data_IF_205424866777
#
_entry.id   IF_205424866777
#
_cell.length_a   1.000
_cell.length_b   1.000
_cell.length_c   1.000
_cell.angle_alpha   90.00
_cell.angle_beta   90.00
_cell.angle_gamma   90.00
#
_symmetry.space_group_name_H-M   'P 1'
#
loop_
_entity.id
_entity.type
_entity.pdbx_description
1 polymer ?
#
# COMPACT_ATOMS: atom_id res chain seq x y z
N UNK A 1 -15.68 1.38 15.63
CA UNK A 1 -15.14 -0.27 15.18
C UNK A 1 -15.96 -0.54 14.44
N UNK A 2 -16.98 -0.56 14.21
CA UNK A 2 -17.89 -1.01 13.20
C UNK A 2 -17.85 -0.11 12.12
N UNK A 3 -17.94 1.06 12.02
CA UNK A 3 -17.66 2.57 11.63
C UNK A 3 -16.12 2.40 10.43
N UNK A 4 -15.66 2.17 10.92
CA UNK A 4 -13.78 1.44 10.75
C UNK A 4 -13.55 0.53 9.82
N UNK A 5 -14.09 -0.54 10.35
CA UNK A 5 -14.11 -1.40 9.66
C UNK A 5 -14.92 -1.31 8.00
N UNK A 6 -16.27 -0.37 8.00
CA UNK A 6 -16.39 -0.10 6.58
C UNK A 6 -16.01 1.14 5.84
N UNK A 7 -15.05 1.79 6.61
CA UNK A 7 -14.69 2.93 5.40
C UNK A 7 -13.16 2.29 4.97
N UNK A 8 -12.50 1.22 4.84
CA UNK A 8 -11.60 0.45 4.25
C UNK A 8 -12.39 0.10 2.77
N UNK A 9 -11.53 0.99 1.56
CA UNK A 9 -11.84 0.80 0.65
C UNK A 9 -13.61 1.23 0.22
N UNK A 10 -14.05 2.14 1.03
CA UNK A 10 -15.15 2.93 0.51
C UNK A 10 -14.93 4.33 0.04
N UNK A 11 -16.26 4.57 -0.27
CA UNK A 11 -16.12 6.06 -0.88
C UNK A 11 -15.30 7.10 0.39
N UNK A 12 -15.14 7.28 1.37
CA UNK A 12 -14.82 8.43 2.55
C UNK A 12 -13.34 7.74 3.22
N UNK A 13 -12.82 6.58 2.61
CA UNK A 13 -11.51 5.69 3.03
C UNK A 13 -11.02 5.60 2.00
N UNK A 14 -9.75 5.40 2.76
CA UNK A 14 -8.20 4.83 1.59
C UNK A 14 -9.34 3.43 1.18
N UNK A 15 -8.25 3.27 -0.61
CA UNK A 15 -8.28 2.25 -1.08
C UNK A 15 -8.00 1.26 -0.21
N UNK A 16 -8.39 -0.13 -0.37
CA UNK A 16 -8.07 -1.25 0.28
C UNK A 16 -6.84 -1.53 -0.26
N UNK A 17 -5.62 -1.72 0.23
CA UNK A 17 -4.32 -1.69 -0.30
C UNK A 17 -4.30 -3.44 -0.29
N UNK A 18 -3.79 -3.89 -1.40
CA UNK A 18 -3.71 -5.42 -1.75
C UNK A 18 -2.22 -5.90 -1.75
N UNK A 19 -1.49 -6.13 -1.26
CA UNK A 19 -0.28 -6.65 -1.85
C UNK A 19 0.04 -8.40 -2.31
N UNK A 20 0.60 -8.33 -3.61
CA UNK A 20 0.70 -9.66 -4.27
C UNK A 20 1.81 -9.91 -3.75
N UNK A 21 1.78 -10.91 -2.86
CA UNK A 21 3.42 -11.90 -2.90
C UNK A 21 3.47 -13.21 -3.48
N UNK A 22 4.04 -13.21 -4.61
CA UNK A 22 4.35 -14.37 -5.20
C UNK A 22 5.17 -15.82 -4.18
N UNK A 23 5.20 -16.69 -3.85
CA UNK A 23 5.57 -17.61 -2.71
C UNK A 23 6.62 -18.77 -3.72
N UNK A 24 6.50 -18.77 -4.95
CA UNK A 24 6.98 -19.88 -5.55
C UNK A 24 8.08 -18.50 -6.69
N UNK A 25 8.73 -19.06 -7.24
CA UNK A 25 9.27 -18.95 -8.74
C UNK A 25 8.68 -18.55 -10.13
N UNK A 26 8.11 -20.05 -10.22
CA UNK A 26 6.88 -20.12 -11.05
C UNK A 26 5.58 -19.61 -11.04
N UNK A 27 5.12 -18.72 -9.93
CA UNK A 27 3.92 -18.71 -9.07
C UNK A 27 3.97 -16.91 -10.29
N UNK A 28 2.68 -17.47 -11.03
CA UNK A 28 2.44 -16.45 -11.88
C UNK A 28 1.83 -15.07 -11.47
N UNK A 29 2.31 -14.23 -11.23
CA UNK A 29 1.64 -13.05 -10.26
C UNK A 29 0.96 -12.34 -11.10
N UNK A 30 2.00 -12.04 -12.36
CA UNK A 30 1.00 -11.54 -13.91
C UNK A 30 -0.38 -11.97 -14.27
N UNK A 31 -0.64 -13.02 -14.72
CA UNK A 31 -1.47 -13.60 -14.59
C UNK A 31 -2.95 -13.41 -13.65
N UNK A 32 -2.70 -13.49 -12.11
CA UNK A 32 -3.83 -12.92 -11.52
C UNK A 32 -3.84 -11.70 -11.31
N UNK A 33 -3.07 -10.50 -12.05
CA UNK A 33 -3.59 -9.35 -12.09
C UNK A 33 -4.15 -9.23 -13.13
N UNK A 34 -3.74 -9.84 -14.39
CA UNK A 34 -5.10 -10.02 -15.76
C UNK A 34 -6.61 -10.09 -15.02
N UNK A 35 -6.71 -11.28 -14.35
CA UNK A 35 -7.68 -12.14 -14.06
C UNK A 35 -8.15 -10.91 -13.43
N UNK A 36 -7.90 -9.97 -11.95
CA UNK A 36 -8.49 -9.30 -11.44
C UNK A 36 -8.84 -8.27 -12.62
N UNK A 37 -8.15 -7.67 -13.20
CA UNK A 37 -8.29 -6.23 -14.47
C UNK A 37 -9.66 -6.63 -15.44
N UNK A 38 -9.69 -8.31 -15.63
CA UNK A 38 -11.05 -8.21 -16.44
C UNK A 38 -12.23 -8.29 -16.05
N UNK A 39 -12.55 -8.02 -14.74
CA UNK A 39 -13.97 -7.23 -14.15
C UNK A 39 -14.88 -6.57 -14.57
N UNK A 40 -15.85 -7.26 -15.44
CA UNK A 40 -17.17 -5.60 -16.57
C UNK A 40 -17.47 -5.00 -15.87
N UNK A 41 -17.67 -5.40 -14.51
CA UNK A 41 -18.47 -4.12 -13.57
C UNK A 41 -17.06 -3.21 -13.02
N UNK A 42 -16.00 -3.21 -13.11
CA UNK A 42 -14.95 -2.50 -12.32
C UNK A 42 -14.58 -1.37 -13.48
N UNK A 43 -13.87 -0.90 -12.91
CA UNK A 43 -13.11 0.72 -13.54
C UNK A 43 -12.12 0.49 -13.24
N UNK A 44 -10.67 0.24 -14.21
CA UNK A 44 -9.50 -0.41 -14.04
C UNK A 44 -8.78 0.97 -14.46
N UNK A 45 -7.76 1.52 -13.50
CA UNK A 45 -6.62 2.70 -13.53
C UNK A 45 -5.25 2.01 -13.05
N UNK A 46 -4.40 1.84 -14.54
CA UNK A 46 -2.57 1.59 -14.40
C UNK A 46 -2.27 2.29 -13.67
N UNK A 47 -1.62 2.17 -12.94
CA UNK A 47 -0.65 3.22 -12.26
C UNK A 47 0.36 3.71 -12.86
N UNK A 48 1.18 5.18 -13.72
CA UNK A 48 1.73 5.04 -14.86
C UNK A 48 3.43 4.76 -13.98
N UNK A 49 3.47 4.55 -12.92
CA UNK A 49 4.69 4.16 -12.05
C UNK A 49 5.53 2.32 -12.40
N UNK A 50 6.65 2.63 -12.08
CA UNK A 50 7.99 1.30 -12.42
C UNK A 50 7.21 0.27 -11.62
N UNK A 51 5.97 0.68 -10.38
CA UNK A 51 5.68 -0.56 -9.32
C UNK A 51 4.53 -1.46 -9.95
N UNK A 52 4.35 -1.46 -11.30
CA UNK A 52 3.10 -2.74 -11.90
C UNK A 52 2.05 -2.94 -11.15
N UNK A 53 2.07 -1.94 -10.77
CA UNK A 53 0.48 -1.75 -9.83
C UNK A 53 -1.48 -1.20 -10.64
N UNK A 54 -2.28 -1.56 -9.64
CA UNK A 54 -3.60 -1.01 -10.62
C UNK A 54 -4.14 -0.64 -9.71
N UNK A 55 -5.34 0.29 -10.04
CA UNK A 55 -6.62 0.02 -9.27
C UNK A 55 -8.05 -0.16 -9.81
N UNK A 56 -8.37 -1.16 -8.83
CA UNK A 56 -9.89 -0.98 -9.08
C UNK A 56 -11.18 -0.81 -8.36
N UNK A 57 -12.06 0.13 -9.16
CA UNK A 57 -12.78 0.61 -8.56
C UNK A 57 -13.97 -0.11 -8.97
N UNK A 58 -14.69 -0.89 -7.99
CA UNK A 58 -16.24 -1.35 -7.90
C UNK A 58 -17.41 -0.69 -7.54
N UNK A 59 -17.74 0.43 -8.20
CA UNK A 59 -19.30 0.53 -7.71
C UNK A 59 -20.09 -0.07 -7.57
N UNK A 60 -20.47 -1.16 -7.74
CA UNK A 60 -21.86 -1.92 -7.62
C UNK A 60 -21.12 -2.77 -6.08
N UNK A 61 -20.16 -2.51 -5.90
CA UNK A 61 -19.11 -3.31 -4.35
C UNK A 61 -19.27 -1.86 -3.35
N UNK A 62 -19.55 -0.65 -4.38
CA UNK A 62 -19.05 0.43 -3.04
C UNK A 62 -17.42 0.38 -2.48
N UNK A 63 -16.29 0.05 -3.49
CA UNK A 63 -15.08 -0.45 -3.17
C UNK A 63 -14.04 -0.05 -4.30
N UNK A 64 -13.48 0.16 -3.27
CA UNK A 64 -12.01 0.60 -4.38
C UNK A 64 -10.88 -0.08 -3.76
N UNK A 65 -9.81 -0.73 -4.72
CA UNK A 65 -8.50 -1.42 -4.26
C UNK A 65 -7.79 -1.00 -5.08
N UNK A 66 -6.59 -1.17 -4.35
CA UNK A 66 -4.81 -0.74 -4.92
C UNK A 66 -4.43 -2.13 -4.81
N UNK A 67 -3.91 -2.60 -6.17
CA UNK A 67 -3.00 -3.84 -6.73
C UNK A 67 -1.71 -3.21 -6.20
N UNK A 68 -0.95 -4.26 -5.47
CA UNK A 68 0.84 -3.53 -5.93
C UNK A 68 1.42 -5.17 -5.48
N UNK A 69 2.53 -5.23 -6.53
CA UNK A 69 2.98 -6.73 -6.50
C UNK A 69 4.45 -6.45 -5.90
N UNK A 70 4.97 -6.99 -5.26
CA UNK A 70 6.13 -7.25 -5.01
C UNK A 70 7.01 -7.96 -5.81
N UNK A 71 8.45 -7.40 -6.18
CA UNK A 71 8.99 -8.74 -7.15
C UNK A 71 9.70 -9.97 -6.43
N UNK A 72 9.50 -10.95 -7.23
CA UNK A 72 9.99 -11.75 -6.98
C UNK A 72 11.17 -11.72 -5.93
N UNK A 73 11.54 -12.69 -4.93
CA UNK A 73 12.79 -12.61 -4.63
C UNK A 73 13.60 -10.99 -3.80
N UNK A 74 12.49 -9.64 -3.64
CA UNK A 74 12.74 -9.22 -2.94
C UNK A 74 12.34 -8.91 -1.67
N UNK A 75 13.30 -9.92 -0.51
CA UNK A 75 12.65 -9.89 0.77
C UNK A 75 12.08 -8.75 1.57
N UNK A 76 13.07 -7.97 1.48
CA UNK A 76 12.79 -6.20 1.87
C UNK A 76 12.30 -5.32 1.47
N UNK A 77 11.46 -5.28 0.37
CA UNK A 77 10.67 -4.75 -0.62
C UNK A 77 8.94 -5.65 -0.08
N UNK A 78 9.16 -6.52 0.18
CA UNK A 78 7.97 -7.83 0.53
C UNK A 78 7.52 -7.15 1.64
N UNK A 79 8.35 -6.88 2.88
CA UNK A 79 8.35 -6.36 4.71
C UNK A 79 7.74 -5.03 4.36
N UNK A 80 8.77 -4.36 3.93
CA UNK A 80 8.31 -2.80 3.82
C UNK A 80 6.37 -2.81 3.24
N UNK A 81 6.04 -3.24 2.18
CA UNK A 81 5.10 -3.11 1.53
C UNK A 81 4.06 -4.13 2.58
N UNK A 82 4.81 -5.24 3.43
CA UNK A 82 3.55 -5.38 4.10
C UNK A 82 3.31 -4.83 5.62
N UNK A 83 4.02 -4.02 5.89
CA UNK A 83 3.75 -2.95 6.63
C UNK A 83 2.71 -2.07 6.53
N UNK A 84 2.75 -1.55 5.40
CA UNK A 84 1.71 -0.80 5.04
C UNK A 84 -0.26 -1.60 4.49
N UNK A 85 0.48 -2.74 3.70
CA UNK A 85 -0.47 -3.55 2.95
C UNK A 85 -2.17 -3.82 4.29
N UNK A 86 -3.42 -3.72 3.44
CA UNK A 86 -3.90 -3.95 4.39
C UNK A 86 -4.53 -5.44 4.01
N UNK A 87 -4.29 -6.06 3.48
CA UNK A 87 -4.25 -7.03 3.09
C UNK A 87 -2.92 -7.98 2.31
N UNK A 88 -2.59 -8.75 2.40
CA UNK A 88 -1.77 -9.74 1.63
C UNK A 88 -2.09 -10.75 0.51
N UNK A 89 -2.11 -11.21 -0.09
CA UNK A 89 -2.91 -11.95 -1.44
C UNK A 89 -1.05 -12.92 -1.85
N UNK A 90 -1.11 -13.91 -1.22
CA UNK A 90 -0.42 -14.84 -1.59
C UNK A 90 -0.70 -15.78 -2.97
N UNK A 91 0.62 -15.90 -3.79
CA UNK A 91 0.07 -16.45 -4.82
C UNK A 91 0.99 -17.78 -4.99
N UNK A 92 0.28 -18.91 -5.28
CA UNK A 92 1.07 -20.02 -5.00
C UNK A 92 1.25 -20.89 -6.26
N UNK A 93 1.60 -22.21 -6.73
CA UNK A 93 2.05 -22.45 -7.41
C UNK A 93 1.08 -23.36 -7.40
N UNK A 94 0.42 -23.89 -8.30
CA UNK A 94 -0.40 -25.30 -8.37
C UNK A 94 -0.19 -26.38 -7.97
N UNK A 95 1.02 -26.74 -8.33
CA UNK A 95 1.62 -28.55 -7.34
C UNK A 95 2.75 -28.22 -6.72
N UNK A 96 3.81 -26.95 -6.40
CA UNK A 96 4.51 -27.27 -5.50
C UNK A 96 4.12 -26.47 -4.30
N UNK A 97 3.20 -25.22 -4.50
CA UNK A 97 2.68 -24.53 -3.64
C UNK A 97 3.91 -23.46 -3.41
N UNK A 98 4.51 -23.29 -2.20
CA UNK A 98 5.64 -22.24 -2.13
C UNK A 98 6.94 -22.91 -2.27
N UNK A 99 8.13 -22.55 -2.46
CA UNK A 99 9.86 -22.93 -2.31
C UNK A 99 10.31 -22.78 -1.23
N UNK A 100 11.55 -22.98 -0.78
CA UNK A 100 12.67 -22.48 -0.12
C UNK A 100 12.35 -21.12 0.39
N UNK A 101 12.28 -20.17 -0.67
CA UNK A 101 12.44 -18.47 -0.72
C UNK A 101 11.13 -18.18 -0.13
N UNK A 102 9.97 -18.61 -0.74
CA UNK A 102 8.06 -18.48 -0.16
C UNK A 102 8.60 -18.82 1.11
N UNK A 103 9.49 -19.76 1.57
CA UNK A 103 8.84 -20.30 2.88
C UNK A 103 9.82 -19.47 3.86
N UNK A 104 10.76 -18.87 3.63
CA UNK A 104 11.68 -17.73 4.59
C UNK A 104 10.95 -16.72 4.16
N UNK A 105 10.23 -15.67 3.23
CA UNK A 105 9.43 -14.84 3.23
C UNK A 105 8.01 -14.72 4.14
N UNK A 106 7.96 -15.98 4.06
CA UNK A 106 6.53 -15.77 5.61
C UNK A 106 6.99 -16.07 6.61
N UNK A 107 8.35 -16.67 6.41
CA UNK A 107 8.83 -16.63 8.42
C UNK A 107 9.02 -15.16 8.81
N UNK A 108 9.48 -14.68 8.30
CA UNK A 108 9.39 -13.32 7.83
C UNK A 108 8.78 -12.39 8.48
N UNK A 109 7.68 -12.66 7.71
CA UNK A 109 6.32 -11.74 7.97
C UNK A 109 5.37 -12.12 8.73
N UNK A 110 5.98 -13.72 9.35
CA UNK A 110 4.84 -13.70 10.90
C UNK A 110 5.53 -13.24 11.96
N UNK A 111 7.39 -12.92 11.50
CA UNK A 111 8.22 -12.39 12.66
C UNK A 111 7.93 -11.11 12.53
N UNK A 112 7.74 -10.29 11.75
CA UNK A 112 7.43 -8.88 11.72
C UNK A 112 5.99 -8.36 12.23
N UNK A 113 4.58 -9.39 12.04
CA UNK A 113 3.48 -9.55 12.27
C UNK A 113 2.78 -9.57 10.87
N UNK A 114 1.54 -10.41 10.66
CA UNK A 114 1.00 -10.74 9.29
C UNK A 114 -0.13 -10.23 9.27
N UNK A 115 -0.47 -9.13 7.81
CA UNK A 115 -1.63 -8.44 7.70
C UNK A 115 -2.94 -9.68 7.70
N UNK A 116 -3.97 -8.89 7.30
CA UNK A 116 -4.92 -10.19 6.82
C UNK A 116 -4.77 -10.49 5.51
N UNK A 117 -5.06 -11.80 5.51
CA UNK A 117 -4.37 -12.76 4.06
C UNK A 117 -5.55 -13.17 3.19
N UNK A 118 -5.10 -13.63 1.97
CA UNK A 118 -5.80 -14.71 1.25
C UNK A 118 -4.58 -15.21 0.39
N UNK A 119 -5.19 -16.61 0.07
CA UNK A 119 -4.19 -17.69 -0.89
C UNK A 119 -4.75 -17.25 -2.19
N UNK A 120 -4.45 -17.13 -3.12
CA UNK A 120 -4.26 -17.74 -4.47
C UNK A 120 -3.65 -18.64 -5.01
N UNK A 121 -4.49 -19.36 -6.19
CA UNK A 121 -3.85 -20.31 -7.28
C UNK A 121 -4.02 -19.85 -8.39
N UNK A 122 -3.25 -19.08 -9.53
CA UNK A 122 -3.19 -18.89 -10.44
C UNK A 122 -2.92 -20.25 -11.44
N UNK A 123 -3.80 -20.76 -12.42
CA UNK A 123 -3.54 -21.49 -13.27
C UNK A 123 -4.23 -22.88 -12.81
N UNK A 124 -3.29 -23.94 -13.27
CA UNK A 124 -3.80 -25.16 -12.85
C UNK A 124 -4.20 -26.28 -13.97
N UNK A 125 -4.92 -25.61 -15.19
CA UNK A 125 -5.60 -26.43 -16.15
C UNK A 125 -4.34 -27.58 -17.37
N UNK A 126 -2.97 -27.11 -17.35
CA UNK A 126 -1.79 -27.67 -17.82
C UNK A 126 -1.67 -28.97 -17.07
N UNK A 127 -1.76 -29.57 -15.98
CA UNK A 127 -2.21 -30.82 -15.22
C UNK A 127 -2.76 -31.69 -15.35
N UNK A 128 -2.78 -32.96 -15.86
CA UNK A 128 -3.78 -34.20 -15.76
C UNK A 128 -4.29 -34.14 -14.90
N UNK A 129 -5.64 -34.81 -15.47
CA UNK A 129 -6.85 -34.25 -14.14
C UNK A 129 -6.93 -35.34 -12.99
N UNK A 130 -5.92 -36.38 -12.81
CA UNK A 130 -5.29 -37.35 -11.57
C UNK A 130 -4.31 -36.54 -11.08
N UNK A 131 -3.30 -36.13 -11.50
CA UNK A 131 -2.32 -34.84 -10.84
C UNK A 131 -2.76 -34.02 -10.31
N UNK A 132 -3.90 -33.20 -11.23
CA UNK A 132 -4.36 -32.26 -10.50
C UNK A 132 -5.34 -32.18 -8.98
N UNK A 133 -5.95 -33.01 -9.08
CA UNK A 133 -6.67 -33.60 -7.77
C UNK A 133 -5.86 -34.06 -6.32
N UNK A 134 -4.82 -34.86 -7.08
CA UNK A 134 -3.24 -35.14 -5.66
C UNK A 134 -2.52 -33.54 -5.35
N UNK A 135 -2.78 -32.85 -6.18
CA UNK A 135 -1.80 -31.52 -6.71
C UNK A 135 -2.01 -30.83 -5.47
N UNK A 136 -3.73 -30.90 -5.75
CA UNK A 136 -4.59 -30.21 -4.86
C UNK A 136 -4.92 -30.36 -3.29
N UNK A 137 -4.81 -31.59 -3.14
CA UNK A 137 -4.78 -32.22 -1.91
C UNK A 137 -3.26 -32.00 -1.14
N UNK A 138 -2.34 -32.50 -1.63
CA UNK A 138 -0.94 -32.18 -0.71
C UNK A 138 -0.85 -30.73 -0.52
N UNK A 139 -1.84 -29.51 -1.66
CA UNK A 139 -1.43 -28.08 -1.23
C UNK A 139 -2.41 -27.93 -0.29
N UNK A 140 -3.39 -28.42 0.12
CA UNK A 140 -4.53 -28.04 0.75
C UNK A 140 -4.16 -28.70 1.97
N UNK A 141 -2.85 -29.71 2.48
CA UNK A 141 -2.82 -30.24 3.79
C UNK A 141 -1.57 -29.09 4.31
N UNK A 142 -0.79 -28.64 3.36
CA UNK A 142 0.38 -27.78 3.43
C UNK A 142 -0.27 -26.67 3.71
N UNK A 143 -1.20 -26.36 3.59
CA UNK A 143 -2.22 -25.02 3.75
C UNK A 143 -2.34 -25.25 4.75
N UNK A 144 -3.43 -25.96 5.20
CA UNK A 144 -3.82 -26.20 7.14
C UNK A 144 -2.53 -26.12 7.85
N UNK A 145 -1.82 -26.58 7.36
CA UNK A 145 -0.73 -26.71 8.72
C UNK A 145 -0.13 -25.46 8.66
N UNK A 146 0.55 -24.61 7.89
CA UNK A 146 0.68 -23.22 7.92
C UNK A 146 -0.21 -22.00 8.27
N UNK A 147 -1.63 -22.60 7.61
CA UNK A 147 -2.48 -21.51 7.52
C UNK A 147 -3.46 -21.95 7.87
N UNK A 148 -4.22 -22.25 9.20
CA UNK A 148 -5.43 -22.53 9.88
C UNK A 148 -6.37 -21.80 9.40
N UNK A 149 -7.44 -22.11 8.77
CA UNK A 149 -8.81 -21.18 8.35
C UNK A 149 -8.31 -20.57 7.52
N UNK A 150 -6.88 -20.64 6.52
CA UNK A 150 -6.80 -20.06 5.16
C UNK A 150 -8.02 -20.38 4.68
N UNK A 151 -8.64 -19.57 3.14
CA UNK A 151 -9.54 -19.90 2.16
C UNK A 151 -8.25 -19.92 0.82
N UNK A 152 -8.52 -20.89 0.40
CA UNK A 152 -7.51 -20.84 -1.10
C UNK A 152 -8.57 -20.45 -2.01
N UNK A 153 -8.58 -19.69 -2.98
CA UNK A 153 -9.07 -19.30 -4.00
C UNK A 153 -8.41 -19.99 -5.37
N UNK A 154 -9.26 -20.61 -6.00
CA UNK A 154 -8.47 -20.85 -7.25
C UNK A 154 -8.82 -19.76 -8.41
N UNK A 155 -7.97 -19.28 -9.12
CA UNK A 155 -7.70 -18.21 -10.00
C UNK A 155 -7.81 -18.56 -11.74
N UNK A 156 -8.72 -18.91 -12.17
CA UNK A 156 -8.98 -19.43 -13.55
C UNK A 156 -10.01 -18.71 -14.19
N UNK A 157 -10.61 -18.25 -13.55
CA UNK A 157 -12.13 -17.57 -14.12
C UNK A 157 -12.21 -16.00 -13.04
N UNK A 158 -13.36 -15.48 -14.40
CA UNK A 158 -13.58 -13.86 -13.86
C UNK A 158 -15.03 -14.11 -12.35
N UNK A 159 -15.60 -15.08 -12.50
CA UNK A 159 -16.29 -15.63 -11.34
C UNK A 159 -15.36 -15.61 -10.08
N UNK A 160 -14.21 -16.49 -10.08
CA UNK A 160 -13.62 -17.08 -9.02
C UNK A 160 -12.92 -15.89 -8.57
N UNK A 161 -12.13 -14.81 -9.65
CA UNK A 161 -11.66 -13.58 -9.00
C UNK A 161 -13.00 -12.38 -8.22
N UNK A 162 -13.68 -12.52 -8.94
CA UNK A 162 -14.95 -11.88 -8.06
C UNK A 162 -15.48 -12.15 -6.62
N UNK A 163 -15.05 -13.92 -6.78
CA UNK A 163 -15.23 -14.26 -5.24
C UNK A 163 -14.23 -13.75 -4.66
N UNK A 164 -13.31 -13.80 -4.90
CA UNK A 164 -11.80 -13.36 -4.37
C UNK A 164 -11.78 -11.77 -3.65
N UNK A 165 -12.76 -11.03 -5.14
CA UNK A 165 -13.04 -9.27 -4.20
C UNK A 165 -13.75 -9.05 -3.42
N UNK A 166 -14.84 -9.97 -3.28
CA UNK A 166 -15.90 -10.06 -2.30
C UNK A 166 -15.43 -10.50 -0.92
N UNK A 167 -14.61 -11.44 -1.14
CA UNK A 167 -13.69 -11.71 0.13
C UNK A 167 -13.26 -10.75 0.85
N UNK A 168 -12.41 -10.36 -0.01
CA UNK A 168 -11.37 -8.88 0.65
C UNK A 168 -12.09 -8.09 1.00
N UNK A 169 -13.29 -7.91 0.58
CA UNK A 169 -14.39 -6.90 0.76
C UNK A 169 -15.01 -6.58 2.42
N UNK A 170 -15.30 -8.14 2.49
CA UNK A 170 -15.95 -8.26 3.68
C UNK A 170 -14.69 -8.98 4.67
N UNK A 171 -13.41 -9.07 4.63
CA UNK A 171 -12.94 -9.72 5.29
C UNK A 171 -12.15 -8.90 6.74
N UNK A 172 -12.51 -9.60 7.72
CA UNK A 172 -12.02 -8.83 9.33
C UNK A 172 -10.62 -8.26 9.09
N UNK A 173 -10.08 -6.94 8.98
CA UNK A 173 -8.64 -6.98 9.01
C UNK A 173 -7.82 -7.14 10.34
N UNK A 174 -6.79 -7.94 10.27
CA UNK A 174 -6.23 -8.04 11.45
C UNK A 174 -5.40 -7.04 11.99
N UNK A 175 -5.39 -6.61 13.32
CA UNK A 175 -4.84 -5.37 14.14
C UNK A 175 -3.07 -5.73 14.57
N UNK A 176 -2.75 -4.89 14.30
CA UNK A 176 -0.95 -4.91 14.42
C UNK A 176 -0.74 -3.68 15.00
N UNK A 177 0.34 -4.31 16.12
CA UNK A 177 0.32 -3.39 17.15
C UNK A 177 1.19 -2.13 16.65
N UNK A 178 2.36 -2.36 16.10
CA UNK A 178 3.37 -1.58 15.17
C UNK A 178 2.53 -0.04 14.74
N UNK A 179 1.15 -0.25 14.36
CA UNK A 179 0.95 0.67 13.31
C UNK A 179 -0.42 1.45 14.10
N UNK A 180 -0.19 1.36 15.41
CA UNK A 180 -0.82 2.30 16.35
C UNK A 180 0.12 3.19 16.79
N UNK A 181 1.21 3.21 16.40
CA UNK A 181 2.06 3.92 17.13
C UNK A 181 2.83 4.80 15.98
N UNK A 182 2.65 4.59 14.16
CA UNK A 182 3.40 5.19 13.42
C UNK A 182 2.25 5.65 12.42
N UNK A 183 2.22 6.71 11.81
CA UNK A 183 1.79 7.10 9.90
C UNK A 183 2.68 5.87 9.05
N UNK A 184 1.63 5.35 8.22
CA UNK A 184 2.38 4.33 7.13
C UNK A 184 1.67 5.24 6.18
N UNK A 185 2.66 5.49 4.78
CA UNK A 185 2.30 6.24 3.87
C UNK A 185 2.51 5.33 2.05
N UNK A 186 2.09 4.37 1.32
CA UNK A 186 2.42 3.89 0.56
C UNK A 186 2.40 5.47 -0.85
N UNK A 187 3.28 6.19 -1.28
CA UNK A 187 3.41 6.48 -2.35
C UNK A 187 2.78 6.21 -3.66
N UNK A 188 2.07 6.97 -4.14
CA UNK A 188 1.65 6.47 -5.61
C UNK A 188 2.11 7.29 -6.52
N UNK A 189 2.31 8.91 -6.34
CA UNK A 189 3.42 9.71 -6.97
C UNK A 189 3.83 10.67 -5.82
N UNK A 190 5.04 10.85 -6.59
CA UNK A 190 6.29 11.25 -6.19
C UNK A 190 7.04 12.68 -7.27
N UNK A 191 6.58 13.54 -6.87
CA UNK A 191 7.67 14.85 -7.75
C UNK A 191 8.57 15.07 -7.33
N UNK A 192 9.14 15.76 -7.79
CA UNK A 192 10.57 16.78 -7.26
C UNK A 192 10.35 18.10 -7.84
N UNK A 193 10.32 19.33 -7.21
CA UNK A 193 9.96 20.31 -7.66
C UNK A 193 11.31 21.07 -7.02
N UNK A 194 12.23 21.63 -8.39
CA UNK A 194 13.84 22.11 -7.53
C UNK A 194 13.49 23.46 -7.34
N UNK A 195 14.30 24.12 -6.26
CA UNK A 195 14.14 25.13 -5.64
C UNK A 195 14.88 25.86 -6.57
N UNK A 196 14.72 27.58 -6.25
CA UNK A 196 15.06 28.92 -6.77
C UNK A 196 16.48 28.71 -7.28
N UNK A 197 16.99 28.71 -6.55
CA UNK A 197 18.49 28.57 -6.49
C UNK A 197 19.62 27.45 -6.58
N UNK A 198 19.02 26.47 -6.55
CA UNK A 198 19.83 24.89 -7.41
C UNK A 198 18.75 24.58 -8.00
N UNK A 199 19.16 23.26 -9.15
CA UNK A 199 18.34 22.21 -9.65
C UNK A 199 18.91 20.97 -8.78
N UNK A 200 19.28 21.27 -8.21
CA UNK A 200 19.98 20.33 -7.30
C UNK A 200 19.57 20.00 -5.26
N UNK A 201 18.88 21.17 -4.97
CA UNK A 201 18.06 21.11 -3.90
C UNK A 201 16.68 21.71 -4.24
N UNK A 202 15.56 21.02 -3.65
CA UNK A 202 14.44 20.87 -3.97
C UNK A 202 13.29 20.64 -3.01
N UNK A 203 11.92 20.55 -3.47
CA UNK A 203 11.15 20.27 -2.61
C UNK A 203 10.52 18.74 -3.28
N UNK A 204 10.63 17.39 -2.53
CA UNK A 204 9.88 16.36 -2.56
C UNK A 204 8.74 16.37 -2.56
N UNK A 205 7.37 16.42 -3.42
CA UNK A 205 5.92 16.04 -3.04
C UNK A 205 5.88 14.70 -2.86
N UNK A 206 5.37 13.98 -2.51
CA UNK A 206 4.97 12.79 -1.94
C UNK A 206 3.22 12.49 -1.98
N UNK A 207 2.80 11.84 -2.84
CA UNK A 207 1.16 11.78 -2.50
C UNK A 207 1.02 10.46 -2.39
N UNK A 208 -0.22 10.10 -1.43
CA UNK A 208 -0.27 9.11 -1.01
C UNK A 208 -1.45 8.59 -0.14
N UNK A 209 -2.28 7.67 0.73
CA UNK A 209 -3.11 7.51 1.23
C UNK A 209 -2.73 6.95 2.77
N UNK A 210 -2.50 7.95 4.01
CA UNK A 210 -2.29 7.38 4.86
C UNK A 210 -2.67 6.53 5.49
N UNK A 211 -2.11 5.42 6.38
CA UNK A 211 -2.68 4.20 7.24
C UNK A 211 -1.83 4.57 8.77
N UNK A 212 -2.92 3.35 9.55
CA UNK A 212 -2.70 3.40 10.72
C UNK A 212 -2.66 4.93 11.88
N UNK A 213 -1.52 5.57 12.26
CA UNK A 213 -1.69 6.79 12.90
C UNK A 213 -1.94 8.14 12.27
N UNK A 214 -2.76 8.99 12.71
CA UNK A 214 -2.71 10.60 12.07
C UNK A 214 -1.17 10.68 11.74
N UNK A 215 -1.12 11.67 10.85
CA UNK A 215 0.15 12.29 10.13
C UNK A 215 0.66 13.75 10.97
N UNK A 216 1.70 13.68 11.39
CA UNK A 216 2.29 15.21 12.26
C UNK A 216 3.09 15.79 11.38
N UNK A 217 2.65 17.06 11.10
CA UNK A 217 3.64 17.88 10.10
C UNK A 217 4.99 18.15 10.47
N UNK A 218 4.86 18.35 12.15
CA UNK A 218 6.27 18.63 12.94
C UNK A 218 6.72 17.29 13.52
N UNK A 219 6.75 16.63 12.93
CA UNK A 219 7.16 14.87 13.16
C UNK A 219 8.44 14.16 12.20
N UNK A 220 9.19 13.63 12.00
CA UNK A 220 10.09 13.36 10.97
C UNK A 220 9.14 12.34 10.03
N UNK A 221 9.61 12.15 8.60
CA UNK A 221 9.15 10.61 8.30
C UNK A 221 10.76 10.39 7.80
N UNK A 222 10.44 9.11 7.87
CA UNK A 222 11.33 8.07 7.19
C UNK A 222 10.79 7.75 6.08
N UNK A 223 11.83 7.92 4.65
CA UNK A 223 11.90 7.12 3.23
C UNK A 223 12.64 6.15 3.48
N UNK A 224 12.49 5.08 3.20
CA UNK A 224 13.23 4.19 2.95
C UNK A 224 14.33 3.66 2.07
N UNK A 225 15.23 3.69 2.18
CA UNK A 225 16.75 3.80 1.74
C UNK A 225 17.26 4.79 1.55
N UNK A 226 16.31 6.11 1.94
CA UNK A 226 16.72 7.75 1.74
C UNK A 226 17.21 8.33 3.16
N UNK A 227 16.60 7.52 4.07
CA UNK A 227 16.84 8.32 5.70
C UNK A 227 15.76 9.23 6.19
N UNK A 228 15.84 10.27 6.69
CA UNK A 228 14.72 10.77 7.78
C UNK A 228 14.80 12.17 6.93
N UNK A 229 13.48 13.10 7.03
CA UNK A 229 13.12 13.97 6.45
C UNK A 229 12.16 14.71 7.38
N UNK A 230 12.59 16.12 7.29
CA UNK A 230 11.30 16.94 7.97
C UNK A 230 10.05 17.31 6.63
N UNK A 231 8.94 17.55 7.23
CA UNK A 231 7.83 18.06 6.55
C UNK A 231 7.78 19.62 6.50
N UNK A 232 7.57 20.14 5.08
CA UNK A 232 7.34 21.61 5.07
C UNK A 232 5.56 21.66 5.33
N UNK A 233 5.03 21.20 4.88
CA UNK A 233 3.64 21.02 4.76
C UNK A 233 3.05 19.70 4.12
N UNK A 234 1.65 19.46 4.78
CA UNK A 234 0.66 18.18 4.29
C UNK A 234 -0.98 19.34 3.78
N UNK A 235 -1.07 18.83 2.36
CA UNK A 235 -1.81 18.91 1.45
C UNK A 235 -3.06 17.71 1.57
N UNK A 236 -4.00 18.14 1.26
CA UNK A 236 -5.40 17.46 0.72
C UNK A 236 -5.82 17.82 -0.49
N UNK A 237 -5.06 17.49 -1.93
CA UNK A 237 -5.76 17.36 -2.79
C UNK A 237 -6.93 16.44 -3.16
N UNK A 238 -7.11 16.45 -4.51
CA UNK A 238 -8.73 15.77 -4.63
C UNK A 238 -8.52 14.28 -4.99
N UNK A 239 -9.37 13.14 -4.43
CA UNK A 239 -8.73 11.63 -4.06
C UNK A 239 -8.99 11.29 -5.74
N UNK A 240 -7.83 11.10 -6.33
CA UNK A 240 -7.87 10.13 -8.20
C UNK A 240 -8.58 9.37 -7.96
N UNK A 241 -8.81 8.41 -7.35
CA UNK A 241 -9.74 7.39 -7.23
C UNK A 241 -11.10 7.22 -6.97
N UNK A 242 -11.73 8.60 -6.82
CA UNK A 242 -12.91 8.41 -6.50
C UNK A 242 -14.30 7.75 -7.10
N UNK A 243 -15.26 7.10 -6.45
CA UNK A 243 -16.20 5.71 -6.93
C UNK A 243 -16.92 7.07 -7.79
N UNK A 244 -17.23 8.01 -7.30
CA UNK A 244 -18.27 9.41 -8.15
C UNK A 244 -17.27 10.17 -8.94
N UNK A 245 -16.49 10.05 -10.00
CA UNK A 245 -15.86 10.89 -10.67
C UNK A 245 -16.80 11.84 -10.86
N UNK A 246 -17.17 13.42 -10.15
CA UNK A 246 -17.87 14.22 -10.64
C UNK A 246 -17.21 14.68 -11.68
N UNK A 247 -18.27 14.79 -12.56
CA UNK A 247 -18.16 14.64 -14.73
C UNK A 247 -17.83 15.94 -14.57
N UNK A 248 -16.33 16.65 -14.71
CA UNK A 248 -15.73 17.26 -15.45
C UNK A 248 -16.43 17.71 -16.71
N UNK A 249 -17.44 18.47 -16.85
CA UNK A 249 -17.81 19.20 -17.92
C UNK A 249 -17.08 19.97 -18.05
N UNK A 250 -16.34 19.07 -19.64
CA UNK A 250 -15.15 19.30 -20.10
C UNK A 250 -14.03 18.33 -21.31
N UNK A 251 -14.57 17.32 -21.17
CA UNK A 251 -14.39 16.02 -22.03
C UNK A 251 -15.29 16.06 -23.32
N UNK A 252 -15.46 16.18 -24.16
CA UNK A 252 -16.52 16.46 -25.19
C UNK A 252 -15.95 15.14 -26.17
N UNK A 253 -16.84 14.05 -25.83
CA UNK A 253 -16.97 12.89 -26.92
C UNK A 253 -17.29 13.49 -27.79
N UNK A 254 -16.38 13.69 -29.14
CA UNK A 254 -16.31 13.73 -29.98
C UNK A 254 -17.56 12.48 -30.72
N UNK A 255 -18.56 12.74 -31.33
CA UNK A 255 -19.46 12.58 -32.22
C UNK A 255 -20.87 12.97 -32.13
N UNK A 256 -21.07 13.44 -32.95
CA UNK A 256 -22.45 14.23 -33.21
C UNK A 256 -23.61 14.61 -32.58
N UNK A 257 -23.93 16.13 -32.92
CA UNK A 257 -24.98 16.47 -33.15
C UNK A 257 -25.52 18.13 -32.93
N UNK A 258 -25.65 18.75 -34.06
CA UNK A 258 -25.40 20.51 -34.27
C UNK A 258 -26.57 20.53 -33.70
N UNK A 259 -26.92 21.37 -32.42
CA UNK A 259 -28.29 22.06 -32.08
C UNK A 259 -27.43 23.23 -31.32
N UNK A 260 -27.36 24.51 -32.16
CA UNK A 260 -27.00 25.78 -31.79
C UNK A 260 -28.11 26.14 -30.50
N UNK A 261 -28.29 27.12 -29.55
CA UNK A 261 -28.12 27.85 -28.73
C UNK A 261 -27.23 28.67 -27.76
N UNK A 262 -27.56 30.20 -28.15
CA UNK A 262 -26.47 31.11 -28.22
C UNK A 262 -26.92 31.35 -25.97
N UNK A 263 -26.08 31.39 -25.00
CA UNK A 263 -25.65 32.98 -24.77
C UNK A 263 -24.78 32.10 -22.92
N UNK A 264 -24.25 33.20 -22.80
CA UNK A 264 -23.59 33.89 -21.70
C UNK A 264 -22.63 32.83 -20.60
N UNK A 265 -21.39 33.63 -21.04
CA UNK A 265 -20.24 33.89 -20.02
C UNK A 265 -20.05 33.16 -18.44
N UNK A 266 -19.30 32.70 -18.02
CA UNK A 266 -18.93 32.34 -17.10
C UNK A 266 -17.69 31.21 -17.08
N UNK A 267 -16.56 31.76 -17.63
CA UNK A 267 -15.37 30.35 -17.22
C UNK A 267 -15.04 30.64 -15.78
N UNK A 268 -15.62 29.94 -15.06
CA UNK A 268 -14.76 28.98 -13.89
C UNK A 268 -14.38 27.63 -14.14
N UNK A 269 -13.11 28.13 -14.56
CA UNK A 269 -12.68 26.92 -14.38
C UNK A 269 -12.18 26.63 -12.70
N UNK A 270 -12.66 25.61 -12.37
CA UNK A 270 -12.62 25.24 -10.85
C UNK A 270 -11.87 24.34 -10.82
N UNK A 271 -10.35 24.91 -10.89
CA UNK A 271 -9.42 24.38 -10.54
C UNK A 271 -9.91 23.85 -9.29
N UNK A 272 -10.06 22.25 -9.05
CA UNK A 272 -10.46 21.42 -7.60
C UNK A 272 -8.85 22.22 -6.43
N UNK A 273 -8.99 23.22 -5.68
CA UNK A 273 -7.62 23.79 -4.88
C UNK A 273 -7.45 22.69 -4.65
N UNK A 274 -6.26 22.71 -4.17
CA UNK A 274 -5.55 21.64 -3.14
C UNK A 274 -5.41 22.72 -2.17
N UNK A 275 -6.38 21.80 -1.01
CA UNK A 275 -6.57 22.04 0.74
C UNK A 275 -5.21 22.06 1.18
N UNK A 276 -4.50 23.00 1.69
CA UNK A 276 -3.39 22.98 3.32
C UNK A 276 -4.19 22.77 3.79
N UNK A 277 -3.43 21.31 4.74
CA UNK A 277 -4.42 20.92 5.58
C UNK A 277 -3.35 21.47 6.86
N UNK A 278 -1.85 21.24 6.96
CA UNK A 278 -1.09 22.20 8.02
C UNK A 278 -0.05 22.27 7.63
N UNK A 279 0.76 23.35 8.04
CA UNK A 279 2.53 23.93 8.15
C UNK A 279 3.00 23.62 9.11
N UNK A 280 4.06 23.25 8.95
CA UNK A 280 5.20 23.14 9.69
C UNK A 280 5.45 24.40 11.08
N UNK A 281 5.50 23.97 11.75
CA UNK A 281 5.57 25.14 12.79
C UNK A 281 7.15 25.02 13.01
N UNK A 282 8.00 25.96 13.07
CA UNK A 282 9.50 25.89 13.24
C UNK A 282 10.21 25.31 14.44
N UNK A 283 9.15 25.68 15.75
CA UNK A 283 9.49 25.74 16.85
C UNK A 283 9.05 24.30 17.42
N UNK A 284 7.78 23.59 17.22
CA UNK A 284 8.02 22.38 17.44
C UNK A 284 8.38 20.97 16.35
N UNK A 285 8.95 21.90 15.27
CA UNK A 285 9.51 20.65 14.63
C UNK A 285 10.46 19.97 14.98
N UNK A 286 10.65 18.67 14.93
CA UNK A 286 11.65 17.48 15.75
C UNK A 286 12.79 18.12 14.62
N UNK A 287 14.08 17.71 15.11
CA UNK A 287 15.69 17.87 14.72
C UNK A 287 15.89 16.91 14.20
N UNK A 288 16.47 17.30 12.68
CA UNK A 288 17.17 16.02 12.20
C UNK A 288 18.32 15.79 13.33
N UNK A 289 19.16 16.44 13.92
CA UNK A 289 20.39 16.14 14.68
C UNK A 289 19.69 15.47 15.77
N UNK A 290 20.12 14.05 16.05
CA UNK A 290 20.18 13.24 17.06
C UNK A 290 20.98 14.25 18.40
N UNK A 291 19.69 15.04 18.97
CA UNK A 291 20.19 15.17 20.30
C UNK A 291 20.58 13.85 21.52
N UNK A 292 21.80 13.68 21.82
CA UNK A 292 21.48 12.46 22.99
C UNK A 292 21.64 13.64 23.97
N UNK A 293 20.34 13.31 24.83
CA UNK A 293 20.20 13.59 26.09
C UNK A 293 20.78 12.83 27.06
N UNK A 294 21.91 12.78 27.38
CA UNK A 294 22.28 12.01 28.29
C UNK A 294 21.98 11.32 29.71
N UNK A 295 21.33 10.46 29.55
CA UNK A 295 20.50 9.82 30.65
C UNK A 295 21.97 10.18 31.76
N UNK A 296 20.76 10.55 32.86
CA UNK A 296 21.48 11.09 34.05
C UNK A 296 21.53 9.56 34.97
N UNK A 297 21.39 8.25 35.14
CA UNK A 297 21.48 7.05 34.97
C UNK A 297 22.53 6.44 34.40
N UNK A 298 23.36 7.19 33.65
CA UNK A 298 24.91 7.06 32.54
C UNK A 298 26.05 7.79 33.14
N UNK A 299 25.41 8.56 33.91
CA UNK A 299 26.86 9.23 34.76
C UNK A 299 28.01 8.07 35.41
N UNK A 300 27.78 6.85 35.61
CA UNK A 300 28.47 5.74 35.80
C UNK A 300 29.50 5.39 34.93
N UNK A 301 29.26 6.29 33.95
CA UNK A 301 30.30 5.59 32.45
C UNK A 301 31.02 7.29 32.47
N UNK A 302 30.52 8.18 32.47
CA UNK A 302 31.71 9.41 32.29
C UNK A 302 32.97 8.92 33.00
N UNK A 303 33.63 9.15 31.92
CA UNK A 303 35.45 9.31 32.65
C UNK A 303 35.69 10.20 33.45
N UNK A 304 36.20 9.98 34.67
CA UNK A 304 36.68 11.19 35.60
C UNK A 304 37.26 12.46 34.64
N UNK A 305 36.86 13.91 35.33
CA UNK A 305 37.28 14.86 34.80
C UNK A 305 38.75 14.86 35.16
N UNK A 306 39.46 16.16 34.27
CA UNK A 306 40.77 16.10 35.02
C UNK A 306 41.01 16.49 36.03
N UNK A 307 40.16 17.11 36.48
CA UNK A 307 40.19 18.15 38.04
C UNK A 307 39.78 16.53 39.17
N UNK A 308 38.80 15.91 38.64
CA UNK A 308 38.63 14.83 39.72
C UNK A 308 39.90 13.65 39.67
N UNK A 309 40.64 13.54 38.73
CA UNK A 309 41.88 12.75 38.33
C UNK A 309 42.95 13.49 39.15
N UNK A 310 42.92 15.10 39.35
CA UNK A 310 43.94 15.71 40.49
C UNK A 310 43.60 15.70 41.70
N UNK A 311 42.60 15.29 41.88
CA UNK A 311 41.95 14.72 43.59
C UNK A 311 41.98 13.72 43.93
N UNK A 312 42.66 12.89 43.14
CA UNK A 312 42.61 11.52 43.42
C UNK A 312 44.31 11.00 43.62
N UNK A 313 45.10 12.31 42.77
CA UNK A 313 46.77 11.67 43.11
C UNK A 313 46.69 12.37 44.41
#
# INVERSE_FOLDING_TARGET
>A
VLAEKRSLGSRDGPPHLVVLVPLHSKAAAHNTLRLLQSQDSAVVRVDEGKAGGFALLCPRLKQRWRFVTAEAGDLHAVLDLAKVADSLLFILDPADGWDSAGEHCLSCLFAQGLPSYALAVPGGTDLPPKKRIDARKKLARAIEKRFPDAKLFPLTTEQESSLLLRHLATQKQRHLAFRDRRAHLLAYAAEFVPGEESDLVGTLKVSGFVRGQTLDVNSLVHIVGHGDFQMSQVDSPPDPLSLNPRVIKGQKRSQDMEVQDDSVNGTDEMEEDVKVLMKADPNKQESLQSEVVPDPMEGEQTWPTEEELQEAE
#
